data_IF_037756689936
#
_entry.id   IF_037756689936
#
_cell.length_a   1.000
_cell.length_b   1.000
_cell.length_c   1.000
_cell.angle_alpha   90.00
_cell.angle_beta   90.00
_cell.angle_gamma   90.00
#
_symmetry.space_group_name_H-M   'P 1'
#
loop_
_entity.id
_entity.type
_entity.pdbx_description
1 polymer ?
#
# COMPACT_ATOMS: atom_id res chain seq x y z
N UNK A 1 49.89 81.28 12.67
CA UNK A 1 50.76 81.29 13.12
C UNK A 1 51.51 79.97 12.80
N UNK A 2 51.90 80.06 11.73
CA UNK A 2 53.08 79.31 11.35
C UNK A 2 53.30 77.85 12.05
N UNK A 3 54.00 76.48 11.13
CA UNK A 3 54.72 76.25 10.24
C UNK A 3 55.02 75.07 9.52
N UNK A 4 54.31 74.80 9.03
CA UNK A 4 55.65 73.62 7.60
C UNK A 4 56.63 73.19 8.73
N UNK A 5 56.72 72.05 8.25
CA UNK A 5 57.42 71.20 7.01
C UNK A 5 57.15 69.81 6.70
N UNK A 6 56.94 69.48 5.64
CA UNK A 6 58.14 68.30 4.99
C UNK A 6 58.57 66.85 5.14
N UNK A 7 58.38 66.32 4.22
CA UNK A 7 59.11 65.30 3.89
C UNK A 7 58.97 63.50 4.57
N UNK A 8 58.61 62.92 3.19
CA UNK A 8 59.07 61.57 3.38
C UNK A 8 58.27 60.77 2.28
N UNK A 9 58.48 60.54 1.24
CA UNK A 9 58.69 59.47 0.54
C UNK A 9 59.10 58.46 1.22
N UNK A 10 58.21 56.86 0.94
CA UNK A 10 58.52 55.89 0.89
C UNK A 10 57.42 55.56 0.39
N UNK A 11 57.56 54.91 -1.22
CA UNK A 11 56.82 53.75 -1.72
C UNK A 11 56.90 52.32 -1.41
N UNK A 12 55.93 51.88 -0.28
CA UNK A 12 55.67 50.27 -0.28
C UNK A 12 54.93 50.33 -1.36
N UNK A 13 55.17 49.35 -2.26
CA UNK A 13 54.42 48.29 -3.27
C UNK A 13 54.19 47.17 -2.32
N UNK A 14 53.02 46.95 -1.63
CA UNK A 14 52.08 46.00 -1.21
C UNK A 14 51.41 45.34 -2.40
N UNK A 15 52.33 44.14 -2.63
CA UNK A 15 51.03 43.28 -3.77
C UNK A 15 50.15 42.80 -2.86
N UNK A 16 49.03 42.64 -3.04
CA UNK A 16 47.87 41.85 -2.45
C UNK A 16 47.45 40.73 -3.30
N UNK A 17 48.02 39.81 -3.06
CA UNK A 17 47.68 38.78 -3.60
C UNK A 17 46.03 38.37 -3.12
N UNK A 18 45.30 37.85 -4.26
CA UNK A 18 43.75 37.88 -3.95
C UNK A 18 44.00 36.36 -4.08
N UNK A 19 43.71 35.68 -3.27
CA UNK A 19 43.89 34.36 -3.28
C UNK A 19 42.10 33.88 -3.42
N UNK A 20 42.06 34.01 -4.65
CA UNK A 20 40.65 33.51 -5.15
C UNK A 20 40.46 32.19 -4.55
N UNK A 21 39.57 31.66 -3.34
CA UNK A 21 39.22 30.57 -2.66
C UNK A 21 38.14 30.27 -3.68
N UNK A 22 38.06 29.66 -4.62
CA UNK A 22 36.70 29.13 -5.38
C UNK A 22 36.29 27.99 -4.77
N UNK A 23 35.35 28.36 -3.91
CA UNK A 23 34.71 26.68 -3.28
C UNK A 23 33.88 26.12 -4.37
N UNK A 24 34.85 25.32 -4.88
CA UNK A 24 33.98 24.12 -5.35
C UNK A 24 33.08 23.41 -4.28
N UNK A 25 31.41 24.14 -4.12
CA UNK A 25 30.64 23.53 -3.29
C UNK A 25 30.33 22.36 -4.41
N UNK A 26 31.26 20.83 -4.12
CA UNK A 26 30.34 19.34 -4.73
C UNK A 26 29.32 19.48 -4.41
N UNK A 27 28.38 19.78 -5.53
CA UNK A 27 26.32 19.65 -5.26
C UNK A 27 26.87 18.29 -5.66
N UNK A 28 26.71 17.03 -4.44
CA UNK A 28 26.21 16.00 -4.34
C UNK A 28 24.85 16.04 -4.69
N UNK A 29 24.33 15.58 -5.69
CA UNK A 29 23.22 15.30 -6.21
C UNK A 29 22.73 14.37 -4.89
N UNK A 30 21.86 15.19 -3.64
CA UNK A 30 21.65 14.38 -2.52
C UNK A 30 20.12 13.29 -3.59
N UNK A 31 20.93 12.13 -3.42
CA UNK A 31 20.27 11.34 -3.52
C UNK A 31 19.08 11.06 -3.46
N UNK A 32 17.82 11.61 -3.87
CA UNK A 32 16.50 11.73 -3.26
C UNK A 32 16.28 10.89 -2.51
N UNK A 33 15.67 10.61 -1.45
CA UNK A 33 15.30 9.44 -0.73
C UNK A 33 14.24 9.08 -1.02
N UNK A 34 13.95 8.47 -2.46
CA UNK A 34 12.66 8.10 -2.90
C UNK A 34 11.74 7.00 -2.20
N UNK A 35 11.31 7.42 -0.97
CA UNK A 35 10.47 6.93 -0.18
C UNK A 35 9.08 6.47 -0.80
N UNK A 36 8.26 5.45 -0.66
CA UNK A 36 7.52 5.44 -1.54
C UNK A 36 6.51 5.44 -0.86
N UNK A 37 5.03 6.29 -1.21
CA UNK A 37 3.96 6.77 -0.46
C UNK A 37 2.66 5.89 -1.35
N UNK A 38 2.03 5.53 -0.05
CA UNK A 38 0.45 5.17 -0.10
C UNK A 38 -0.80 5.76 0.56
N UNK A 39 -1.28 5.79 -0.04
CA UNK A 39 -2.88 6.36 0.38
C UNK A 39 -3.41 5.03 0.80
N UNK A 40 -4.25 4.84 1.60
CA UNK A 40 -4.85 3.68 2.05
C UNK A 40 -6.46 4.18 2.73
N UNK A 41 -7.40 3.89 1.40
CA UNK A 41 -8.75 4.53 1.31
C UNK A 41 -9.72 2.97 2.03
N UNK A 42 -10.33 2.88 3.28
CA UNK A 42 -11.18 1.89 3.90
C UNK A 42 -12.58 2.22 3.99
N UNK A 43 -13.38 0.96 4.49
CA UNK A 43 -14.79 1.48 4.68
C UNK A 43 -15.74 1.92 4.32
N UNK A 44 -16.17 2.22 2.88
CA UNK A 44 -16.55 3.23 2.26
C UNK A 44 -17.97 3.11 2.45
N UNK A 45 -18.41 1.96 2.49
CA UNK A 45 -19.50 1.30 3.02
C UNK A 45 -20.86 1.89 1.71
N UNK A 46 -20.35 2.16 0.80
CA UNK A 46 -21.45 3.07 -0.01
C UNK A 46 -22.45 2.43 -0.21
N UNK A 47 -23.79 3.58 -0.50
CA UNK A 47 -25.19 2.53 -0.30
C UNK A 47 -25.99 2.17 0.95
N UNK A 48 -25.16 2.13 2.21
CA UNK A 48 -25.13 1.62 3.41
C UNK A 48 -25.61 2.93 3.99
N UNK A 49 -27.35 2.11 4.57
CA UNK A 49 -27.94 3.19 5.56
C UNK A 49 -27.26 3.92 6.80
N UNK A 50 -26.63 3.41 7.31
CA UNK A 50 -25.58 4.02 8.63
C UNK A 50 -24.16 5.01 7.63
N UNK A 51 -23.85 4.64 6.78
CA UNK A 51 -23.22 5.74 6.08
C UNK A 51 -23.81 6.95 4.87
N UNK A 52 -24.84 7.32 5.12
CA UNK A 52 -25.61 8.34 4.38
C UNK A 52 -25.04 9.46 3.77
N UNK A 53 -23.68 9.34 4.34
CA UNK A 53 -22.78 10.67 3.14
C UNK A 53 -21.77 10.39 2.55
N UNK A 54 -21.66 8.79 2.70
CA UNK A 54 -20.49 8.13 1.84
C UNK A 54 -20.44 8.12 0.46
N UNK A 55 -21.23 8.79 -0.34
CA UNK A 55 -21.02 9.10 -1.77
C UNK A 55 -19.59 10.66 -1.79
N UNK A 56 -20.56 11.06 -0.82
CA UNK A 56 -19.32 12.75 -0.65
C UNK A 56 -18.36 12.86 -0.07
N UNK A 57 -18.11 11.92 1.00
CA UNK A 57 -16.83 11.61 1.36
C UNK A 57 -16.23 10.82 0.60
N UNK A 58 -16.37 10.10 -0.29
CA UNK A 58 -15.41 9.29 -0.59
C UNK A 58 -15.16 10.59 -2.15
N UNK A 59 -16.30 11.20 -2.29
CA UNK A 59 -15.46 11.73 -3.92
C UNK A 59 -14.23 12.85 -2.60
N UNK A 60 -14.81 13.27 -1.66
CA UNK A 60 -13.80 14.02 -0.91
C UNK A 60 -12.78 13.69 -0.52
N UNK A 61 -12.46 12.23 -0.31
CA UNK A 61 -11.12 11.73 -0.27
C UNK A 61 -10.24 11.85 -1.47
N UNK A 62 -11.36 11.38 -2.80
CA UNK A 62 -10.25 11.45 -3.84
C UNK A 62 -9.79 12.62 -3.91
N UNK A 63 -10.48 13.35 -3.69
CA UNK A 63 -9.36 14.97 -4.09
C UNK A 63 -8.37 15.30 -2.81
N UNK A 64 -8.57 14.60 -1.47
CA UNK A 64 -8.06 14.66 -0.58
C UNK A 64 -6.49 14.02 -1.05
N UNK A 65 -6.59 12.80 -1.16
CA UNK A 65 -5.52 11.87 -1.64
C UNK A 65 -4.79 12.47 -3.05
N UNK A 66 -5.70 12.96 -4.24
CA UNK A 66 -5.14 13.57 -5.05
C UNK A 66 -4.04 14.91 -5.14
N UNK A 67 -4.44 15.72 -3.92
CA UNK A 67 -3.89 16.69 -3.73
C UNK A 67 -2.25 16.59 -2.58
N UNK A 68 -2.53 14.77 -1.95
CA UNK A 68 -1.20 14.17 -1.51
C UNK A 68 0.10 13.98 -2.54
N UNK A 69 -0.41 13.27 -3.86
CA UNK A 69 0.00 12.78 -5.26
C UNK A 69 0.85 11.59 -4.54
N UNK A 70 0.02 10.84 -3.94
CA UNK A 70 0.15 9.16 -3.57
C UNK A 70 1.16 8.39 -4.73
N UNK A 71 2.07 7.44 -4.58
CA UNK A 71 2.36 6.71 -5.88
C UNK A 71 1.44 5.74 -6.22
N UNK A 72 1.12 5.26 -5.29
CA UNK A 72 -0.26 4.37 -5.31
C UNK A 72 -1.76 4.56 -4.51
N UNK A 73 -2.58 4.26 -4.66
CA UNK A 73 -3.44 3.99 -3.22
C UNK A 73 -4.28 3.05 -3.31
N UNK A 74 -4.02 1.90 -2.16
CA UNK A 74 -5.26 0.94 -1.56
C UNK A 74 -6.21 1.04 -1.50
N UNK A 75 -7.57 0.41 -1.52
CA UNK A 75 -8.80 0.33 -1.08
C UNK A 75 -8.94 -0.85 -0.45
N UNK A 76 -9.09 -1.10 0.71
CA UNK A 76 -8.81 -2.19 1.67
C UNK A 76 -10.18 -2.52 2.42
N UNK A 77 -11.18 -2.88 1.60
CA UNK A 77 -12.32 -3.60 1.74
C UNK A 77 -13.75 -2.43 2.17
N UNK A 78 -14.78 -3.55 2.11
CA UNK A 78 -15.96 -2.66 2.76
C UNK A 78 -15.99 -1.52 1.89
N UNK A 79 -16.24 -1.64 0.34
CA UNK A 79 -17.02 -0.69 -0.31
C UNK A 79 -17.95 -0.45 -0.73
N UNK A 80 -19.20 -1.62 -0.66
CA UNK A 80 -20.56 -1.37 -0.41
C UNK A 80 -20.94 -3.46 -0.34
N UNK A 81 -22.45 -3.05 -0.38
CA UNK A 81 -22.92 -4.36 -0.04
C UNK A 81 -23.14 -5.05 -1.53
N UNK A 82 -23.05 -4.18 -2.82
CA UNK A 82 -23.64 -4.78 -4.14
C UNK A 82 -23.06 -4.60 -5.52
N UNK A 83 -22.93 -4.78 -6.04
CA UNK A 83 -22.38 -4.69 -7.14
C UNK A 83 -22.85 -3.20 -7.66
N UNK A 84 -23.50 -2.69 -7.71
CA UNK A 84 -24.41 -1.14 -8.12
C UNK A 84 -23.55 -0.56 -7.67
N UNK A 85 -23.28 -0.65 -6.20
CA UNK A 85 -22.46 0.35 -5.17
C UNK A 85 -21.51 0.29 -5.75
N UNK A 86 -20.66 -0.80 -5.46
CA UNK A 86 -19.69 -0.69 -6.17
C UNK A 86 -18.91 -0.65 -6.82
N UNK A 87 -19.80 -0.70 -8.58
CA UNK A 87 -20.22 0.15 -9.73
C UNK A 87 -19.69 1.83 -9.32
N UNK A 88 -20.60 2.43 -8.71
CA UNK A 88 -20.92 3.60 -8.04
C UNK A 88 -19.29 4.44 -7.36
N UNK A 89 -19.14 3.06 -6.39
CA UNK A 89 -17.22 3.73 -6.15
C UNK A 89 -16.04 3.68 -7.03
N UNK A 90 -16.25 2.82 -7.61
CA UNK A 90 -15.44 2.61 -8.67
C UNK A 90 -15.72 3.58 -9.88
N UNK A 91 -16.43 4.23 -9.73
CA UNK A 91 -16.74 5.33 -10.80
C UNK A 91 -16.15 6.84 -10.59
N UNK A 92 -16.07 6.69 -8.63
CA UNK A 92 -15.50 7.89 -8.19
C UNK A 92 -13.59 7.75 -8.19
N UNK A 93 -13.87 6.58 -7.45
CA UNK A 93 -12.43 6.16 -7.35
C UNK A 93 -11.47 6.01 -8.77
N UNK A 94 -11.94 6.04 -9.98
CA UNK A 94 -11.56 6.44 -11.11
C UNK A 94 -10.57 7.79 -11.42
N UNK A 95 -11.48 8.37 -10.85
CA UNK A 95 -10.63 10.04 -10.87
C UNK A 95 -9.58 10.11 -9.84
N UNK A 96 -9.13 9.31 -9.11
CA UNK A 96 -7.69 8.91 -8.47
C UNK A 96 -6.64 9.01 -9.58
N UNK A 97 -5.54 9.87 -9.26
CA UNK A 97 -4.84 9.80 -10.29
C UNK A 97 -3.48 9.23 -10.13
N UNK A 98 -2.99 8.47 -9.02
CA UNK A 98 -2.66 7.44 -9.15
C UNK A 98 -3.29 5.69 -9.17
N UNK A 99 -2.43 4.60 -9.61
CA UNK A 99 -2.93 3.27 -9.56
C UNK A 99 -3.42 2.88 -8.35
N UNK A 100 -4.66 2.24 -8.32
CA UNK A 100 -6.02 1.66 -7.66
C UNK A 100 -5.83 0.40 -7.33
N UNK A 101 -5.73 -0.09 -5.83
CA UNK A 101 -5.41 -1.95 -5.72
C UNK A 101 -6.71 -1.85 -4.96
N UNK A 102 -7.24 -3.20 -5.19
CA UNK A 102 -8.54 -3.49 -4.06
C UNK A 102 -8.25 -4.91 -3.60
N UNK A 103 -8.32 -4.95 -1.79
CA UNK A 103 -8.56 -6.13 -1.34
C UNK A 103 -9.86 -5.58 -0.59
N UNK A 104 -10.77 -7.38 -0.57
CA UNK A 104 -12.11 -7.26 -0.39
C UNK A 104 -12.60 -7.27 1.07
N UNK A 105 -13.70 -6.67 1.69
CA UNK A 105 -13.79 -6.87 3.09
C UNK A 105 -15.29 -7.27 3.12
N UNK A 106 -15.39 -7.60 4.24
CA UNK A 106 -16.78 -8.34 4.55
C UNK A 106 -18.24 -8.17 4.34
N UNK A 107 -18.44 -6.72 3.56
CA UNK A 107 -19.71 -6.28 3.13
C UNK A 107 -19.36 -6.36 1.46
N UNK A 108 -18.43 -6.58 1.10
CA UNK A 108 -18.20 -6.54 -0.35
C UNK A 108 -18.31 -8.52 -0.59
N UNK A 109 -17.47 -9.51 0.36
CA UNK A 109 -17.62 -10.72 -0.07
C UNK A 109 -18.35 -11.05 0.92
N UNK A 110 -19.43 -12.21 1.04
CA UNK A 110 -20.08 -12.60 1.88
C UNK A 110 -19.59 -14.27 1.41
N UNK A 111 -19.23 -15.07 2.62
CA UNK A 111 -18.75 -16.67 2.00
C UNK A 111 -19.02 -16.70 1.13
N UNK A 112 -19.60 -17.32 0.25
CA UNK A 112 -20.09 -17.83 -1.30
C UNK A 112 -20.35 -16.88 -2.48
N UNK A 113 -19.73 -15.17 -2.44
CA UNK A 113 -19.65 -14.45 -3.18
C UNK A 113 -18.49 -13.85 -3.85
N UNK A 114 -17.25 -14.52 -3.75
CA UNK A 114 -16.21 -14.16 -4.12
C UNK A 114 -15.75 -13.93 -5.72
N UNK A 115 -16.77 -14.33 -6.42
CA UNK A 115 -16.71 -14.40 -8.16
C UNK A 115 -17.87 -13.22 -8.68
N UNK A 116 -18.73 -12.53 -7.73
CA UNK A 116 -19.22 -11.27 -8.08
C UNK A 116 -18.29 -10.11 -8.03
N UNK A 117 -17.56 -10.17 -6.96
CA UNK A 117 -16.38 -9.49 -6.56
C UNK A 117 -15.24 -9.76 -7.45
N UNK A 118 -14.85 -10.72 -7.83
CA UNK A 118 -13.86 -11.01 -8.57
C UNK A 118 -14.30 -10.18 -10.29
N UNK A 119 -15.39 -10.47 -10.57
CA UNK A 119 -16.07 -9.82 -11.82
C UNK A 119 -15.89 -8.04 -11.91
N UNK A 120 -15.84 -7.62 -10.72
CA UNK A 120 -15.75 -6.16 -10.76
C UNK A 120 -14.79 -5.24 -10.05
N UNK A 121 -13.86 -6.28 -9.25
CA UNK A 121 -12.71 -5.25 -8.66
C UNK A 121 -11.60 -6.39 -9.27
N UNK A 122 -11.60 -7.62 -9.97
CA UNK A 122 -10.45 -8.24 -10.21
C UNK A 122 -9.85 -9.21 -9.30
N UNK A 123 -8.92 -10.11 -9.30
CA UNK A 123 -8.38 -10.84 -7.98
C UNK A 123 -8.71 -10.46 -6.76
N UNK A 124 -9.68 -11.20 -5.90
CA UNK A 124 -9.24 -11.15 -4.29
C UNK A 124 -8.06 -11.41 -3.44
N UNK A 125 -7.21 -12.00 -4.05
CA UNK A 125 -6.00 -12.30 -3.55
C UNK A 125 -4.52 -11.84 -4.64
N UNK A 126 -3.72 -11.47 -4.71
CA UNK A 126 -2.76 -11.22 -5.54
C UNK A 126 -1.52 -10.43 -5.29
N UNK A 127 -0.35 -10.40 -6.09
CA UNK A 127 0.80 -9.92 -5.85
C UNK A 127 0.69 -8.48 -6.85
N UNK A 128 1.34 -7.48 -6.40
CA UNK A 128 1.91 -6.47 -6.85
C UNK A 128 3.20 -5.82 -6.63
N UNK A 129 3.69 -5.08 -7.10
CA UNK A 129 4.93 -4.12 -6.75
C UNK A 129 4.86 -2.72 -6.93
N UNK A 130 5.11 -1.54 -6.28
CA UNK A 130 5.48 -0.43 -6.49
C UNK A 130 7.00 0.04 -5.87
N UNK A 131 7.65 0.72 -6.95
CA UNK A 131 9.07 1.29 -6.26
C UNK A 131 9.62 0.16 -5.77
N UNK A 132 9.62 -0.99 -6.58
CA UNK A 132 10.28 -2.46 -5.53
C UNK A 132 9.95 -2.52 -4.01
N UNK A 133 9.16 -2.22 -4.35
CA UNK A 133 8.51 -2.96 -2.68
C UNK A 133 7.16 -3.84 -3.40
N UNK A 134 7.04 -5.11 -2.49
CA UNK A 134 6.49 -5.97 -2.72
C UNK A 134 4.87 -5.87 -1.78
N UNK A 135 4.19 -6.03 -2.73
CA UNK A 135 2.36 -5.90 -2.05
C UNK A 135 2.10 -6.74 -2.29
N UNK A 136 1.26 -7.91 -1.04
CA UNK A 136 0.60 -9.40 -1.02
C UNK A 136 -0.88 -8.82 -0.34
N UNK A 137 -1.80 -8.94 -1.49
CA UNK A 137 -3.44 -8.67 -1.23
C UNK A 137 -3.52 -10.12 -0.77
N UNK A 138 -4.42 -10.08 0.43
CA UNK A 138 -4.93 -11.35 1.18
C UNK A 138 -6.38 -11.08 1.32
N UNK A 139 -7.46 -11.86 0.61
CA UNK A 139 -8.57 -12.20 0.71
C UNK A 139 -9.12 -12.30 2.55
N UNK A 140 -8.91 -11.56 3.32
CA UNK A 140 -9.46 -12.22 4.44
C UNK A 140 -10.95 -12.82 5.30
N UNK A 141 -11.96 -12.94 3.73
CA UNK A 141 -12.87 -13.39 3.67
C UNK A 141 -12.58 -14.98 3.61
N UNK A 142 -11.60 -15.54 2.93
CA UNK A 142 -11.44 -16.90 2.84
C UNK A 142 -10.11 -17.51 4.03
N UNK A 143 -10.56 -16.59 5.63
CA UNK A 143 -10.07 -17.06 6.67
C UNK A 143 -10.89 -16.70 8.12
N UNK A 144 -11.96 -16.96 7.54
CA UNK A 144 -12.74 -16.88 8.92
C UNK A 144 -14.61 -16.74 8.37
N UNK A 145 -15.52 -16.98 8.80
CA UNK A 145 -16.86 -16.84 8.56
C UNK A 145 -17.26 -15.56 9.56
N UNK A 146 -17.62 -13.96 8.90
CA UNK A 146 -17.46 -13.03 9.68
C UNK A 146 -18.79 -12.65 9.25
N UNK A 147 -19.89 -13.29 8.45
CA UNK A 147 -21.63 -13.12 8.14
C UNK A 147 -22.53 -13.46 9.39
N UNK A 148 -21.77 -13.32 10.60
CA UNK A 148 -22.67 -13.37 11.67
C UNK A 148 -21.77 -12.49 13.04
N UNK A 149 -21.96 -11.32 13.52
CA UNK A 149 -21.47 -10.45 14.06
C UNK A 149 -21.99 -10.52 15.60
N UNK A 150 -22.92 -11.29 15.47
CA UNK A 150 -23.47 -11.65 17.49
C UNK A 150 -22.97 -12.86 17.67
N UNK A 151 -22.49 -13.63 16.83
CA UNK A 151 -22.15 -15.48 17.32
C UNK A 151 -20.51 -15.28 18.13
N UNK A 152 -20.95 -16.09 18.83
CA UNK A 152 -19.93 -16.08 19.86
C UNK A 152 -18.79 -17.01 20.03
N UNK A 153 -18.68 -17.83 18.72
CA UNK A 153 -17.88 -18.68 17.88
C UNK A 153 -18.44 -18.56 16.68
N UNK A 154 -16.95 -18.46 15.46
CA UNK A 154 -17.58 -18.33 14.36
C UNK A 154 -18.25 -19.69 13.91
N UNK A 155 -19.24 -20.04 12.85
CA UNK A 155 -19.61 -20.97 12.25
C UNK A 155 -18.30 -21.38 11.32
N UNK A 156 -18.12 -22.88 11.12
CA UNK A 156 -17.49 -22.86 9.58
C UNK A 156 -17.32 -22.41 8.71
N UNK A 157 -16.58 -22.33 7.60
CA UNK A 157 -16.84 -22.20 6.64
C UNK A 157 -17.22 -23.14 5.79
N UNK A 158 -18.11 -22.42 4.87
CA UNK A 158 -18.90 -23.45 3.70
C UNK A 158 -17.78 -24.10 3.08
N UNK A 159 -18.23 -25.84 2.82
CA UNK A 159 -17.35 -26.57 2.04
C UNK A 159 -16.36 -25.53 0.77
N UNK A 160 -17.17 -24.40 0.06
CA UNK A 160 -16.76 -24.01 -1.11
C UNK A 160 -15.68 -23.38 -0.78
N UNK A 161 -15.97 -22.53 0.01
CA UNK A 161 -15.07 -21.46 0.51
C UNK A 161 -13.97 -21.77 1.25
N UNK A 162 -13.83 -22.91 2.31
CA UNK A 162 -12.79 -23.48 2.72
C UNK A 162 -11.82 -23.78 1.86
N UNK A 163 -12.76 -24.65 0.46
CA UNK A 163 -11.93 -24.98 -0.64
C UNK A 163 -10.91 -24.02 -1.61
N UNK A 164 -11.12 -22.81 -1.32
CA UNK A 164 -10.62 -21.62 -2.05
C UNK A 164 -9.94 -20.53 -0.96
N UNK A 165 -10.13 -21.04 0.81
CA UNK A 165 -9.28 -20.83 1.75
C UNK A 165 -7.93 -21.70 0.92
N UNK A 166 -8.16 -23.00 1.06
CA UNK A 166 -6.81 -23.59 0.68
C UNK A 166 -6.31 -23.54 0.05
N UNK A 167 -7.22 -22.85 -1.50
CA UNK A 167 -5.93 -22.01 -2.89
C UNK A 167 -5.42 -21.20 -2.28
N UNK A 168 -6.03 -20.00 -2.00
CA UNK A 168 -5.40 -18.78 -1.19
C UNK A 168 -3.86 -19.43 -0.50
N UNK A 169 -4.38 -19.70 0.38
CA UNK A 169 -3.00 -20.32 1.49
C UNK A 169 -1.80 -20.96 0.73
N UNK A 170 -2.06 -22.11 0.05
CA UNK A 170 -1.12 -22.83 -0.95
C UNK A 170 -0.77 -21.56 -1.97
N UNK A 171 -1.13 -20.69 -2.25
CA UNK A 171 -0.86 -19.57 -2.83
C UNK A 171 0.08 -18.92 -2.53
N UNK A 172 -0.06 -18.75 -1.12
CA UNK A 172 0.60 -17.78 -0.20
C UNK A 172 1.89 -18.23 0.19
N UNK A 173 1.77 -19.37 0.22
CA UNK A 173 3.01 -20.70 0.84
C UNK A 173 4.03 -20.99 -0.73
N UNK A 174 3.70 -20.32 -1.82
CA UNK A 174 4.39 -20.61 -3.29
C UNK A 174 5.39 -19.14 -3.01
N UNK A 175 4.64 -17.97 -2.35
CA UNK A 175 5.46 -16.98 -2.68
C UNK A 175 6.63 -16.71 -2.57
N UNK A 176 7.70 -16.27 -3.06
CA UNK A 176 8.97 -16.37 -2.62
C UNK A 176 9.77 -15.11 -1.37
N UNK A 177 10.24 -15.09 -0.65
CA UNK A 177 10.56 -13.91 0.47
C UNK A 177 11.34 -12.43 -0.93
N UNK A 178 11.17 -11.89 -0.74
CA UNK A 178 11.36 -10.46 -2.10
C UNK A 178 13.10 -10.50 -1.77
N UNK A 179 13.96 -11.07 -1.72
CA UNK A 179 15.38 -11.56 -2.20
C UNK A 179 15.36 -12.76 -3.25
N UNK A 180 14.45 -12.78 -3.76
CA UNK A 180 14.41 -13.83 -4.80
C UNK A 180 13.74 -12.97 -6.08
N UNK A 181 13.32 -11.95 -5.52
CA UNK A 181 12.48 -11.38 -7.36
C UNK A 181 13.48 -10.56 -8.33
N UNK A 182 14.94 -10.54 -7.82
CA UNK A 182 15.81 -10.08 -8.82
C UNK A 182 16.42 -11.04 -10.03
N UNK A 183 15.82 -12.13 -10.05
CA UNK A 183 16.43 -12.97 -10.93
C UNK A 183 15.20 -13.92 -11.82
N UNK A 184 14.50 -13.45 -12.07
CA UNK A 184 13.21 -14.42 -13.02
C UNK A 184 12.29 -13.55 -14.17
N UNK A 185 12.67 -13.49 -15.12
CA UNK A 185 11.85 -13.07 -16.10
C UNK A 185 10.79 -12.10 -16.10
N UNK A 186 10.51 -11.27 -16.63
CA UNK A 186 9.73 -10.24 -17.14
C UNK A 186 8.92 -11.04 -18.16
N UNK A 187 7.84 -11.64 -17.68
CA UNK A 187 6.95 -12.58 -18.22
C UNK A 187 5.28 -11.09 -18.21
N UNK A 188 5.01 -10.96 -19.08
CA UNK A 188 4.23 -9.95 -19.70
C UNK A 188 3.20 -10.00 -18.44
N UNK A 189 2.25 -9.85 -17.98
CA UNK A 189 1.18 -9.68 -17.33
C UNK A 189 0.28 -8.67 -17.41
N UNK A 190 0.02 -7.97 -18.56
CA UNK A 190 -0.94 -7.04 -18.63
C UNK A 190 -1.68 -7.04 -20.14
N UNK A 191 -2.79 -7.77 -20.50
CA UNK A 191 -3.57 -6.97 -21.52
C UNK A 191 -4.25 -8.12 -21.30
N UNK A 192 -5.71 -7.37 -20.64
CA UNK A 192 -6.63 -7.52 -20.83
C UNK A 192 -7.51 -5.48 -20.87
N UNK A 193 -8.19 -5.66 -22.09
CA UNK A 193 -9.04 -4.82 -22.39
C UNK A 193 -8.51 -3.70 -23.32
N UNK A 194 -8.04 -3.84 -24.66
CA UNK A 194 -9.39 -3.12 -25.58
C UNK A 194 -8.77 -4.51 -26.72
N UNK A 195 -10.36 -4.71 -27.52
CA UNK A 195 -10.49 -5.64 -28.51
C UNK A 195 -10.26 -4.99 -29.99
N UNK A 196 -9.94 -5.41 -30.67
CA UNK A 196 -9.61 -5.04 -31.96
C UNK A 196 -8.22 -5.75 -32.71
N UNK A 197 -8.48 -6.66 -33.80
CA UNK A 197 -8.94 -7.11 -35.15
C UNK A 197 -7.20 -7.41 -35.46
N UNK A 198 -7.42 -9.39 -35.78
CA UNK A 198 -6.65 -9.63 -36.24
C UNK A 198 -5.33 -8.94 -37.84
N UNK A 199 -4.71 -9.43 -37.17
CA UNK A 199 -3.39 -10.31 -38.77
C UNK A 199 -1.93 -10.99 -38.29
N UNK A 200 -1.99 -12.04 -38.72
CA UNK A 200 -0.86 -12.76 -39.04
C UNK A 200 0.39 -11.92 -40.07
N UNK A 201 1.53 -11.77 -39.49
CA UNK A 201 2.36 -11.82 -40.08
C UNK A 201 3.69 -12.79 -39.43
N UNK A 202 3.93 -13.80 -39.95
CA UNK A 202 5.86 -14.33 -39.89
C UNK A 202 6.42 -13.76 -40.73
N UNK A 203 7.63 -14.00 -40.27
CA UNK A 203 9.33 -14.13 -40.95
C UNK A 203 9.95 -13.53 -39.95
N UNK A 204 11.18 -14.29 -39.11
CA UNK A 204 12.06 -14.72 -39.87
C UNK A 204 13.36 -13.80 -40.02
N UNK A 205 14.29 -14.92 -39.27
CA UNK A 205 15.76 -13.87 -39.31
C UNK A 205 16.48 -13.75 -38.61
N UNK A 206 17.89 -14.73 -38.26
CA UNK A 206 18.63 -15.08 -37.48
C UNK A 206 19.74 -13.76 -37.29
N UNK A 207 20.94 -14.65 -36.32
CA UNK A 207 22.22 -13.92 -36.31
C UNK A 207 22.59 -12.66 -35.56
N UNK A 208 23.22 -11.85 -34.68
CA UNK A 208 24.46 -12.27 -34.90
C UNK A 208 25.15 -12.44 -32.70
N UNK A 209 26.37 -12.55 -32.47
CA UNK A 209 26.82 -12.47 -31.59
C UNK A 209 27.73 -11.14 -31.37
N UNK A 210 27.39 -10.68 -29.96
CA UNK A 210 28.87 -9.93 -29.81
C UNK A 210 28.88 -9.73 -28.14
N UNK A 211 29.79 -10.04 -27.71
CA UNK A 211 30.11 -9.87 -26.13
C UNK A 211 30.66 -8.62 -25.81
N UNK A 212 30.36 -7.92 -25.10
CA UNK A 212 30.93 -6.70 -24.19
C UNK A 212 30.68 -7.55 -23.13
N UNK A 213 32.29 -7.83 -22.81
CA UNK A 213 32.32 -7.84 -21.10
C UNK A 213 32.36 -5.95 -20.33
N UNK A 214 31.13 -5.96 -19.70
CA UNK A 214 31.36 -4.56 -18.98
C UNK A 214 31.23 -5.21 -17.82
N UNK A 215 32.14 -4.85 -16.69
CA UNK A 215 32.08 -5.40 -15.33
C UNK A 215 31.41 -4.27 -14.43
N UNK A 216 29.89 -4.73 -14.33
CA UNK A 216 29.40 -3.93 -13.58
C UNK A 216 29.70 -4.02 -11.82
N UNK A 217 29.93 -3.21 -11.45
CA UNK A 217 30.43 -3.26 -10.07
C UNK A 217 29.09 -3.35 -9.40
N UNK A 218 28.98 -4.50 -9.06
CA UNK A 218 28.13 -4.96 -7.86
C UNK A 218 28.33 -4.35 -6.57
N UNK A 219 28.06 -3.21 -6.00
CA UNK A 219 27.69 -3.08 -4.85
C UNK A 219 26.88 -4.41 -3.67
N UNK A 220 27.54 -4.96 -2.88
CA UNK A 220 26.96 -5.66 -2.09
C UNK A 220 25.16 -5.36 -1.63
N UNK A 221 24.17 -5.10 -2.22
CA UNK A 221 23.09 -5.47 -2.16
C UNK A 221 22.33 -6.84 -1.64
N UNK A 222 22.41 -6.90 -0.11
CA UNK A 222 21.96 -7.85 0.53
C UNK A 222 20.97 -7.42 1.69
N UNK A 223 20.13 -6.87 0.54
CA UNK A 223 19.03 -6.00 1.23
C UNK A 223 17.50 -7.34 0.73
N UNK A 224 17.31 -8.04 1.79
CA UNK A 224 16.10 -8.74 1.44
C UNK A 224 14.63 -7.82 0.83
N UNK A 225 14.04 -8.04 -0.22
CA UNK A 225 13.80 -6.70 -0.81
C UNK A 225 11.77 -6.19 0.49
N UNK A 226 11.47 -5.46 0.65
CA UNK A 226 10.17 -5.09 1.39
C UNK A 226 9.21 -5.93 0.96
N UNK A 227 8.40 -6.37 1.73
CA UNK A 227 7.06 -6.82 1.85
C UNK A 227 6.11 -6.87 2.82
N UNK A 228 4.63 -6.07 2.49
CA UNK A 228 3.84 -5.88 2.95
C UNK A 228 2.55 -6.13 2.69
N UNK A 229 2.16 -6.74 3.36
CA UNK A 229 1.00 -7.47 3.12
C UNK A 229 -0.37 -6.87 3.42
N UNK A 230 -1.49 -7.10 2.62
CA UNK A 230 -2.74 -6.18 2.60
C UNK A 230 -4.16 -7.11 2.81
N UNK A 231 -4.84 -6.90 3.64
CA UNK A 231 -6.04 -7.13 4.07
C UNK A 231 -7.24 -6.71 4.70
N UNK A 232 -8.63 -7.00 4.83
CA UNK A 232 -9.62 -6.19 5.39
C UNK A 232 -9.31 -6.42 7.01
N UNK A 233 -9.58 -7.31 7.23
CA UNK A 233 -10.04 -7.87 8.75
C UNK A 233 -8.38 -8.26 9.43
N UNK A 234 -7.84 -7.72 10.28
CA UNK A 234 -6.79 -7.88 11.00
C UNK A 234 -6.90 -9.58 11.47
N UNK A 235 -5.41 -9.93 11.97
CA UNK A 235 -5.38 -11.34 12.46
C UNK A 235 -5.43 -11.25 14.18
N UNK A 236 -5.54 -9.86 14.73
CA UNK A 236 -5.24 -9.48 16.40
C UNK A 236 -5.77 -8.59 16.46
N UNK A 237 -6.67 -8.54 17.75
CA UNK A 237 -6.93 -7.26 18.34
C UNK A 237 -5.96 -6.46 19.01
N UNK A 238 -6.09 -5.41 18.67
CA UNK A 238 -5.12 -4.56 19.22
C UNK A 238 -5.12 -4.24 20.83
N UNK A 239 -5.23 -3.36 21.63
CA UNK A 239 -5.14 -3.42 22.96
C UNK A 239 -5.89 -3.36 24.00
N UNK A 240 -6.87 -2.22 23.37
CA UNK A 240 -8.33 -1.89 23.35
C UNK A 240 -9.33 -1.63 22.96
N UNK A 241 -9.03 -2.24 21.63
CA UNK A 241 -9.69 -2.25 19.96
C UNK A 241 -9.67 -3.66 18.98
N UNK A 242 -11.10 -3.61 18.93
CA UNK A 242 -11.93 -3.41 19.03
C UNK A 242 -12.33 -3.58 20.50
N UNK A 243 -13.37 -2.63 21.13
CA UNK A 243 -14.01 -2.57 22.67
C UNK A 243 -14.24 -4.12 23.14
N UNK A 244 -15.27 -4.70 22.32
CA UNK A 244 -15.68 -6.05 22.73
C UNK A 244 -14.49 -7.46 21.76
N UNK A 245 -14.65 -8.82 22.34
CA UNK A 245 -14.41 -9.56 22.20
C UNK A 245 -15.03 -10.54 21.07
N UNK A 246 -15.65 -9.98 19.96
CA UNK A 246 -16.59 -10.74 19.59
C UNK A 246 -15.51 -11.44 18.52
N UNK A 247 -15.57 -12.83 18.03
CA UNK A 247 -14.91 -13.05 16.60
C UNK A 247 -14.85 -13.06 15.40
N UNK A 248 -15.47 -11.70 14.98
CA UNK A 248 -15.81 -11.40 14.14
C UNK A 248 -15.35 -10.10 13.81
N UNK A 249 -14.63 -9.51 14.68
CA UNK A 249 -13.31 -8.73 14.56
C UNK A 249 -11.62 -8.92 14.04
N UNK A 250 -11.56 -10.48 14.18
CA UNK A 250 -10.34 -10.91 13.72
C UNK A 250 -10.31 -11.97 13.32
N UNK A 251 -9.29 -12.60 12.49
CA UNK A 251 -9.04 -13.68 12.24
C UNK A 251 -8.92 -14.61 13.34
N UNK A 252 -9.57 -16.06 13.21
CA UNK A 252 -10.03 -16.83 14.61
C UNK A 252 -8.80 -18.05 13.89
N UNK A 253 -8.71 -18.74 15.07
CA UNK A 253 -8.14 -20.21 14.78
C UNK A 253 -9.29 -20.61 14.10
N UNK A 254 -8.58 -21.98 13.13
CA UNK A 254 -6.91 -22.22 12.87
C UNK A 254 -6.21 -21.67 11.68
N UNK A 255 -7.03 -20.60 11.04
CA UNK A 255 -6.84 -19.86 10.06
C UNK A 255 -6.15 -18.44 10.43
N UNK A 256 -6.14 -18.03 11.54
CA UNK A 256 -4.98 -16.62 11.83
C UNK A 256 -3.45 -17.97 12.15
N UNK A 257 -3.18 -18.54 12.84
CA UNK A 257 -1.92 -19.51 12.94
C UNK A 257 -1.51 -19.66 11.80
N UNK A 258 -2.14 -20.05 10.74
CA UNK A 258 -1.72 -21.02 9.25
C UNK A 258 -1.43 -19.60 8.37
N UNK A 259 -1.73 -18.22 8.58
CA UNK A 259 -1.65 -17.25 7.81
C UNK A 259 -0.33 -16.58 8.57
N UNK A 260 -0.49 -16.14 9.89
CA UNK A 260 0.79 -15.58 10.43
C UNK A 260 1.98 -16.45 10.27
N UNK A 261 2.36 -17.78 10.80
CA UNK A 261 3.25 -18.18 9.96
C UNK A 261 3.97 -18.54 8.11
N UNK A 262 2.70 -17.92 7.61
CA UNK A 262 2.91 -17.75 6.28
C UNK A 262 3.65 -16.17 6.20
N UNK A 263 2.86 -15.45 6.76
CA UNK A 263 4.08 -13.68 6.53
C UNK A 263 4.95 -13.94 6.94
N UNK A 264 5.47 -14.32 8.51
CA UNK A 264 6.80 -14.80 8.85
C UNK A 264 7.76 -15.09 8.08
N UNK A 265 6.99 -16.25 7.42
CA UNK A 265 8.24 -17.02 6.51
C UNK A 265 8.65 -15.55 5.00
N UNK A 266 7.01 -15.42 4.62
CA UNK A 266 7.80 -13.94 3.88
C UNK A 266 8.21 -12.53 4.23
N UNK A 267 9.10 -12.57 5.41
CA UNK A 267 9.13 -11.75 6.09
C UNK A 267 8.10 -10.57 6.43
N UNK A 268 6.93 -10.89 5.90
CA UNK A 268 5.99 -9.62 6.44
C UNK A 268 5.93 -9.08 7.82
N UNK A 269 6.20 -7.56 7.96
CA UNK A 269 6.66 -6.74 9.11
C UNK A 269 5.63 -5.37 9.26
N UNK A 270 4.62 -5.53 8.26
CA UNK A 270 3.57 -4.46 7.60
C UNK A 270 2.21 -5.29 7.38
N UNK A 271 1.40 -4.65 8.26
CA UNK A 271 -0.16 -5.35 7.37
C UNK A 271 -0.64 -4.22 7.44
N UNK A 272 -1.37 -3.45 6.86
CA UNK A 272 -2.29 -2.51 6.37
C UNK A 272 -3.80 -3.32 6.34
N UNK A 273 -4.55 -2.75 7.17
CA UNK A 273 -6.14 -3.44 7.02
C UNK A 273 -7.10 -2.26 7.66
N UNK A 274 -8.55 -2.96 7.29
CA UNK A 274 -9.44 -1.62 7.46
C UNK A 274 -9.87 -2.59 8.96
N UNK A 275 -11.83 -2.17 8.60
CA UNK A 275 -12.84 -3.55 9.53
C UNK A 275 -12.76 -2.30 10.80
N UNK A 276 -12.17 -2.32 11.52
CA UNK A 276 -12.42 -1.60 12.96
C UNK A 276 -13.17 0.25 12.60
N UNK A 277 -12.93 0.60 11.67
CA UNK A 277 -13.89 1.91 11.55
C UNK A 277 -12.61 3.19 12.16
N UNK A 278 -11.48 2.40 12.62
CA UNK A 278 -10.27 3.80 13.45
C UNK A 278 -9.00 3.63 12.98
N UNK A 279 -8.24 4.91 13.12
CA UNK A 279 -7.07 4.45 12.58
C UNK A 279 -6.31 4.83 13.60
N UNK A 280 -5.33 3.76 13.85
CA UNK A 280 -4.64 3.34 14.55
C UNK A 280 -3.50 2.35 14.29
N UNK A 281 -2.60 2.35 15.16
CA UNK A 281 -1.61 1.11 14.32
C UNK A 281 -0.97 0.37 16.21
N UNK A 282 -1.05 -1.02 15.84
CA UNK A 282 -0.43 -1.80 17.37
C UNK A 282 0.39 -2.56 16.46
N UNK A 283 1.36 -3.40 17.62
CA UNK A 283 2.28 -4.25 17.30
C UNK A 283 1.74 -5.91 17.33
N UNK A 284 1.79 -6.75 16.98
CA UNK A 284 1.43 -8.11 17.39
C UNK A 284 2.32 -9.11 16.50
N UNK A 285 2.91 -9.77 17.30
CA UNK A 285 3.93 -11.38 16.71
C UNK A 285 4.72 -10.78 16.22
N UNK A 286 5.41 -9.64 16.22
CA UNK A 286 6.48 -8.97 15.27
C UNK A 286 5.95 -8.77 14.38
N UNK A 287 4.71 -8.57 13.83
CA UNK A 287 3.82 -7.56 12.65
C UNK A 287 3.12 -6.38 13.40
N UNK A 288 3.38 -5.45 12.45
CA UNK A 288 2.88 -3.91 12.93
C UNK A 288 1.55 -3.85 11.89
N UNK A 289 0.36 -3.73 12.46
CA UNK A 289 -0.70 -3.58 11.96
C UNK A 289 -0.87 -2.41 11.96
N UNK A 290 -1.60 -1.37 10.85
CA UNK A 290 -1.86 -0.30 10.59
C UNK A 290 -3.22 -0.31 9.80
N UNK A 291 -4.46 -0.14 10.69
CA UNK A 291 -5.88 0.21 10.93
C UNK A 291 -6.19 1.10 10.15
N UNK A 292 -6.51 0.88 9.44
CA UNK A 292 -7.32 2.70 8.44
C UNK A 292 -8.36 2.88 9.02
N UNK A 293 -9.07 4.31 9.10
CA UNK A 293 -10.05 4.93 9.86
C UNK A 293 -11.12 4.32 8.65
N UNK A 294 -12.09 4.36 8.66
CA UNK A 294 -13.33 4.36 7.82
C UNK A 294 -13.58 5.97 7.50
N UNK A 295 -14.23 5.79 5.89
CA UNK A 295 -14.35 7.22 5.33
C UNK A 295 -15.58 7.50 5.06
N UNK A 296 -16.29 6.90 6.02
CA UNK A 296 -18.03 7.23 5.60
C UNK A 296 -18.86 6.76 7.20
N UNK A 297 -18.09 5.15 7.67
CA UNK A 297 -19.63 4.56 8.57
C UNK A 297 -18.52 4.94 10.07
N UNK A 298 -19.24 5.92 10.82
CA UNK A 298 -18.69 5.78 11.97
C UNK A 298 -19.36 4.64 13.13
N UNK A 299 -18.23 4.23 13.97
CA UNK A 299 -18.58 3.46 14.86
C UNK A 299 -18.22 4.35 16.44
N UNK A 300 -18.97 3.44 17.59
CA UNK A 300 -18.86 4.44 18.63
C UNK A 300 -17.17 4.74 18.88
N UNK A 301 -16.74 3.74 18.53
CA UNK A 301 -15.10 4.21 19.07
C UNK A 301 -14.15 4.68 17.52
N UNK A 302 -15.01 4.89 16.69
CA UNK A 302 -14.23 5.43 15.55
C UNK A 302 -13.15 6.60 15.71
N UNK A 303 -13.84 7.40 16.27
CA UNK A 303 -13.07 8.73 16.11
C UNK A 303 -13.75 9.65 14.60
N UNK A 304 -12.37 10.12 14.32
CA UNK A 304 -12.81 10.93 12.75
C UNK A 304 -12.69 10.37 11.58
N UNK A 305 -13.78 10.28 10.86
CA UNK A 305 -13.65 9.62 9.69
C UNK A 305 -12.47 10.15 9.10
N UNK A 306 -11.80 9.19 8.18
CA UNK A 306 -10.84 9.62 7.10
C UNK A 306 -10.05 8.41 6.17
N UNK A 307 -8.58 8.70 6.12
CA UNK A 307 -7.88 7.46 5.24
C UNK A 307 -6.55 7.64 6.04
N UNK A 308 -6.06 6.85 5.82
CA UNK A 308 -4.23 6.97 5.83
C UNK A 308 -3.58 7.03 4.66
N UNK A 309 -2.15 7.54 5.07
CA UNK A 309 -1.18 7.85 4.15
C UNK A 309 -0.14 7.11 4.88
N UNK A 310 0.59 6.02 4.24
CA UNK A 310 1.67 5.35 4.44
C UNK A 310 3.09 6.13 3.96
N UNK A 311 4.11 6.22 4.69
CA UNK A 311 5.27 6.53 4.22
C UNK A 311 6.28 5.51 4.61
N UNK A 312 6.78 4.63 3.24
CA UNK A 312 7.43 3.56 3.73
C UNK A 312 9.45 4.44 3.01
N UNK A 313 10.07 3.44 3.82
CA UNK A 313 11.61 3.81 3.94
C UNK A 313 11.92 3.00 3.06
N UNK A 314 13.07 2.96 2.20
CA UNK A 314 14.38 2.12 2.03
C UNK A 314 14.65 0.73 2.65
N UNK A 315 14.77 1.06 4.08
CA UNK A 315 14.30 -0.06 5.10
C UNK A 315 13.24 -1.11 5.53
N UNK A 316 12.38 -0.50 4.77
CA UNK A 316 10.81 -0.97 4.78
C UNK A 316 10.09 -0.71 6.15
N UNK A 317 10.62 0.50 6.94
CA UNK A 317 10.08 1.14 8.03
C UNK A 317 8.77 1.75 7.45
N UNK A 318 7.45 1.43 7.85
CA UNK A 318 6.50 2.34 7.61
C UNK A 318 5.98 3.08 8.81
N UNK A 319 5.43 4.28 8.24
CA UNK A 319 5.28 5.45 8.77
C UNK A 319 3.99 5.95 8.35
N UNK A 320 2.43 5.85 8.99
CA UNK A 320 1.25 6.04 9.14
C UNK A 320 0.65 7.31 9.38
N UNK A 321 0.28 8.25 8.87
CA UNK A 321 -0.42 9.31 8.85
C UNK A 321 -1.88 9.48 8.60
N UNK A 322 -2.63 9.48 10.05
CA UNK A 322 -4.14 9.23 9.45
C UNK A 322 -4.77 10.83 9.22
N UNK A 323 -5.29 11.17 7.91
CA UNK A 323 -5.82 12.11 7.71
C UNK A 323 -7.22 12.22 7.77
N UNK A 324 -7.61 13.20 8.65
CA UNK A 324 -9.40 13.24 8.65
C UNK A 324 -9.90 14.14 7.71
N UNK A 325 -10.88 13.62 7.20
CA UNK A 325 -11.80 14.34 6.32
C UNK A 325 -12.49 15.71 6.64
N UNK A 326 -12.32 15.86 8.07
CA UNK A 326 -12.61 17.25 8.79
C UNK A 326 -14.04 17.49 8.43
N UNK A 327 -14.87 17.95 9.16
CA UNK A 327 -16.12 18.55 9.17
C UNK A 327 -16.73 18.82 7.95
N UNK A 328 -17.59 18.39 7.65
CA UNK A 328 -17.83 18.60 6.15
C UNK A 328 -19.11 19.96 6.23
N UNK A 329 -18.92 20.74 5.03
CA UNK A 329 -20.31 21.69 5.31
C UNK A 329 -21.42 21.55 6.05
#
# INVERSE_FOLDING_TARGET
MRELLLRGKLALLQNTVVCTFFLFTLIFPLRGNTQLTIAQISDTHLGEAEAPHAFDNLRRTVDMVNARHPDAVIVSGDVGENPDEWLLARGILKWLHAPVYYAPGNHDVHTNDVERYRGVFGPDYYRFQVKGVTFLVIDSQLLGNFDHFEAQSPPPLPPQTEAESEKMLSWLAHQSPASDAGNRGRRRWWSFGRGGDDRQVQRGGDDDRRNDDRQSNDGDDRGGGIVIGIQHIPAFRGDNLPPDSKPYWVINEPYRSREINLLHRLGVKHMLVGHWHVGTTFERDGITWHVAPSTSRPLPWSGQLGFAMHTISRDGDVRTEFVPLGVGP
#
